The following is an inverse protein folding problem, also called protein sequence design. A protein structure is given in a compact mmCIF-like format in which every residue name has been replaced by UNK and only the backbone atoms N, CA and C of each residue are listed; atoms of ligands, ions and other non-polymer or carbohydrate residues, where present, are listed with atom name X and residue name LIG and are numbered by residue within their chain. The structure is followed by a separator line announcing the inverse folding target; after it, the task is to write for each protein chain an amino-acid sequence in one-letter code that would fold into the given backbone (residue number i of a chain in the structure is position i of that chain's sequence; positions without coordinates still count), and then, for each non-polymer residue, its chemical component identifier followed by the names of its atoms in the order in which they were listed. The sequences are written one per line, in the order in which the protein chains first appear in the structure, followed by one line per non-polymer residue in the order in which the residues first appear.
data_IF_282201557238
#
_entry.id   IF_282201557238
#
_cell.length_a   1.000
_cell.length_b   1.000
_cell.length_c   1.000
_cell.angle_alpha   90.00
_cell.angle_beta   90.00
_cell.angle_gamma   90.00
#
_symmetry.space_group_name_H-M   'P 1'
#
loop_
_entity.id
_entity.type
_entity.pdbx_description
1 polymer ?
#
# COMPACT_ATOMS: atom_id res chain seq x y z
N UNK A 1 -30.42 -17.61 25.79
CA UNK A 1 -31.03 -18.55 24.90
C UNK A 1 -30.32 -17.50 23.92
N UNK A 2 -28.96 -17.77 23.32
CA UNK A 2 -28.88 -16.55 21.94
C UNK A 2 -28.80 -17.79 20.58
N UNK A 3 -29.44 -16.87 19.76
CA UNK A 3 -29.65 -17.70 18.57
C UNK A 3 -28.36 -17.74 17.70
N UNK A 4 -28.03 -18.96 16.95
CA UNK A 4 -27.33 -19.40 16.28
C UNK A 4 -27.24 -19.20 14.70
N UNK A 5 -27.79 -18.11 14.41
CA UNK A 5 -28.19 -17.38 12.94
C UNK A 5 -26.68 -16.86 12.07
N UNK A 6 -25.50 -17.39 12.89
CA UNK A 6 -24.03 -16.56 12.08
C UNK A 6 -23.28 -17.40 11.63
N UNK A 7 -23.22 -18.54 11.95
CA UNK A 7 -22.63 -19.98 11.22
C UNK A 7 -22.37 -20.20 9.94
N UNK A 8 -23.58 -20.17 9.18
CA UNK A 8 -23.43 -20.70 7.60
C UNK A 8 -22.58 -19.98 6.90
N UNK A 9 -22.61 -18.63 7.53
CA UNK A 9 -21.39 -17.46 6.62
C UNK A 9 -19.59 -17.54 6.87
N UNK A 10 -19.51 -17.68 8.32
CA UNK A 10 -18.30 -17.93 8.72
C UNK A 10 -17.71 -19.55 8.23
N UNK A 11 -18.83 -20.88 8.02
CA UNK A 11 -18.48 -22.18 7.61
C UNK A 11 -18.01 -21.80 5.90
N UNK A 12 -18.66 -21.23 5.58
CA UNK A 12 -18.92 -20.34 4.13
C UNK A 12 -17.40 -19.50 4.02
N UNK A 13 -17.03 -18.71 4.54
CA UNK A 13 -15.57 -18.27 4.53
C UNK A 13 -13.95 -19.34 4.83
N UNK A 14 -14.28 -19.97 5.92
CA UNK A 14 -13.47 -21.17 6.21
C UNK A 14 -13.29 -21.95 4.98
N UNK A 15 -14.23 -21.99 4.35
CA UNK A 15 -14.24 -23.12 3.12
C UNK A 15 -13.90 -22.23 1.82
N UNK A 16 -13.93 -20.63 1.85
CA UNK A 16 -13.20 -20.21 0.96
C UNK A 16 -11.92 -19.84 0.78
N UNK A 17 -11.51 -19.89 2.22
CA UNK A 17 -10.12 -19.62 2.70
C UNK A 17 -9.54 -20.76 2.46
N UNK A 18 -9.67 -21.83 2.79
CA UNK A 18 -9.34 -22.99 2.32
C UNK A 18 -8.93 -23.51 0.87
N UNK A 19 -9.81 -22.81 0.01
CA UNK A 19 -10.23 -22.69 -1.54
C UNK A 19 -8.94 -21.79 -2.11
N UNK A 20 -8.17 -20.46 -1.33
CA UNK A 20 -7.44 -19.58 -1.79
C UNK A 20 -6.14 -19.99 -1.39
N UNK A 21 -6.31 -20.76 -0.12
CA UNK A 21 -4.76 -21.18 0.50
C UNK A 21 -4.04 -21.90 -0.30
N UNK A 22 -5.14 -23.33 -1.03
CA UNK A 22 -4.99 -24.05 -2.06
C UNK A 22 -4.19 -23.55 -3.27
N UNK A 23 -5.63 -22.44 -4.07
CA UNK A 23 -4.91 -21.99 -4.79
C UNK A 23 -3.47 -21.31 -4.90
N UNK A 24 -2.99 -20.71 -4.25
CA UNK A 24 -1.47 -19.62 -3.34
C UNK A 24 -0.83 -20.84 -3.29
N UNK A 25 -0.20 -21.60 -2.75
CA UNK A 25 0.49 -23.03 -2.46
C UNK A 25 0.42 -23.36 -3.90
N UNK A 26 -0.71 -23.81 -4.75
CA UNK A 26 -0.31 -23.90 -6.02
C UNK A 26 0.26 -22.91 -7.04
N UNK A 27 -0.23 -21.43 -6.84
CA UNK A 27 0.53 -20.79 -7.89
C UNK A 27 2.25 -20.77 -7.47
N UNK A 28 2.84 -21.03 -6.09
CA UNK A 28 3.75 -20.94 -5.34
C UNK A 28 4.98 -22.18 -5.89
N UNK A 29 3.72 -23.49 -6.21
CA UNK A 29 4.80 -24.49 -6.55
C UNK A 29 5.01 -24.42 -8.39
N UNK A 30 4.11 -23.56 -9.14
CA UNK A 30 4.31 -23.15 -10.07
C UNK A 30 5.44 -23.09 -10.30
N UNK A 31 5.73 -21.17 -9.96
CA UNK A 31 6.65 -20.08 -9.63
C UNK A 31 7.92 -21.10 -9.71
N UNK A 32 8.26 -22.01 -8.44
CA UNK A 32 9.49 -22.74 -8.00
C UNK A 32 9.72 -23.59 -9.49
N UNK A 33 8.76 -24.55 -9.91
CA UNK A 33 9.33 -25.15 -11.27
C UNK A 33 9.46 -24.30 -12.25
N UNK A 34 8.99 -23.28 -12.80
CA UNK A 34 9.68 -22.42 -13.70
C UNK A 34 11.11 -21.81 -13.47
N UNK A 35 11.41 -21.53 -12.16
CA UNK A 35 12.55 -21.11 -11.64
C UNK A 35 13.39 -22.23 -11.62
N UNK A 36 13.06 -23.57 -11.75
CA UNK A 36 13.76 -24.78 -11.83
C UNK A 36 14.04 -25.27 -13.19
N UNK A 37 13.44 -24.95 -13.97
CA UNK A 37 13.10 -25.17 -15.42
C UNK A 37 14.01 -23.99 -16.14
N UNK A 38 14.13 -22.51 -15.73
CA UNK A 38 15.15 -21.68 -16.34
C UNK A 38 16.81 -21.97 -15.71
N UNK A 39 16.87 -22.68 -14.28
CA UNK A 39 18.02 -22.78 -14.50
C UNK A 39 18.40 -23.86 -14.82
N UNK A 40 18.01 -25.03 -15.19
CA UNK A 40 18.33 -26.03 -16.08
C UNK A 40 18.32 -25.97 -17.16
N UNK A 41 17.98 -25.18 -17.93
CA UNK A 41 18.06 -24.25 -19.31
C UNK A 41 19.65 -23.63 -19.65
N UNK A 42 19.91 -22.78 -17.99
CA UNK A 42 20.96 -22.18 -18.36
C UNK A 42 22.21 -22.99 -18.40
N UNK A 43 22.37 -23.86 -17.49
CA UNK A 43 23.43 -25.00 -17.34
C UNK A 43 23.32 -25.88 -18.36
N UNK A 44 22.73 -26.57 -19.02
CA UNK A 44 22.77 -27.09 -20.54
C UNK A 44 23.27 -26.02 -21.86
N UNK A 45 22.98 -24.49 -21.65
CA UNK A 45 23.68 -24.01 -22.29
C UNK A 45 25.22 -23.63 -22.33
N UNK A 46 25.69 -23.87 -21.14
CA UNK A 46 27.17 -23.65 -21.02
C UNK A 46 28.26 -25.12 -20.83
N UNK A 47 27.42 -26.17 -21.56
CA UNK A 47 27.58 -27.30 -21.51
C UNK A 47 28.60 -28.05 -22.94
N UNK A 48 28.41 -26.76 -24.32
CA UNK A 48 28.26 -27.24 -25.75
C UNK A 48 29.51 -26.33 -25.99
N UNK A 49 30.29 -25.58 -25.63
CA UNK A 49 31.65 -24.80 -26.29
C UNK A 49 32.86 -25.28 -25.67
N UNK A 50 32.95 -26.64 -27.12
CA UNK A 50 34.93 -26.92 -26.64
C UNK A 50 34.90 -27.71 -27.84
N UNK A 51 34.72 -27.47 -28.60
CA UNK A 51 36.29 -28.01 -29.76
C UNK A 51 35.75 -27.84 -30.87
N UNK A 52 36.83 -27.24 -31.93
CA UNK A 52 36.89 -27.21 -33.36
C UNK A 52 37.62 -25.88 -33.71
N UNK A 53 38.76 -25.88 -33.70
CA UNK A 53 39.69 -24.75 -34.28
C UNK A 53 39.72 -24.59 -35.88
N UNK A 54 40.60 -23.87 -36.63
CA UNK A 54 40.43 -22.69 -37.45
C UNK A 54 40.12 -22.88 -38.56
N UNK A 55 39.13 -22.12 -39.80
CA UNK A 55 39.16 -22.35 -41.14
C UNK A 55 38.99 -20.68 -41.11
N UNK A 56 40.00 -19.62 -42.13
CA UNK A 56 39.86 -18.72 -42.56
C UNK A 56 39.33 -18.64 -43.59
N UNK A 57 38.27 -17.45 -43.91
CA UNK A 57 37.43 -16.72 -45.02
C UNK A 57 37.69 -15.45 -44.39
N UNK A 58 38.12 -14.09 -45.50
CA UNK A 58 37.88 -13.24 -45.59
C UNK A 58 36.62 -12.56 -45.63
N UNK A 59 35.90 -11.46 -45.05
CA UNK A 59 34.69 -11.08 -45.49
C UNK A 59 34.86 -9.28 -44.38
N UNK A 60 34.84 -8.47 -45.52
CA UNK A 60 34.91 -6.69 -45.24
C UNK A 60 34.03 -6.45 -44.08
N UNK A 61 35.43 -6.00 -42.95
CA UNK A 61 34.68 -4.76 -42.07
C UNK A 61 33.67 -4.17 -42.34
N UNK A 62 32.53 -3.65 -41.82
CA UNK A 62 31.51 -3.09 -41.04
C UNK A 62 32.15 -2.44 -40.02
N UNK A 63 32.39 -0.81 -40.00
CA UNK A 63 32.63 -0.28 -39.08
C UNK A 63 31.19 -0.05 -37.97
N UNK A 64 32.13 0.14 -36.56
CA UNK A 64 30.95 -0.23 -35.64
C UNK A 64 30.26 1.56 -35.23
N UNK A 65 29.20 1.52 -36.22
CA UNK A 65 28.35 2.78 -35.81
C UNK A 65 28.01 2.84 -34.10
N UNK A 66 28.56 3.75 -33.44
CA UNK A 66 28.67 3.58 -32.13
C UNK A 66 27.31 3.87 -31.81
N UNK A 67 26.54 3.72 -30.42
CA UNK A 67 25.32 3.71 -29.49
C UNK A 67 25.28 5.16 -29.76
N UNK A 68 26.17 5.67 -29.66
CA UNK A 68 25.97 7.68 -29.73
C UNK A 68 25.36 7.84 -31.42
N UNK A 69 25.71 7.30 -32.18
CA UNK A 69 25.56 7.95 -33.27
C UNK A 69 24.14 7.74 -33.42
N UNK A 70 23.35 5.99 -33.18
CA UNK A 70 22.08 5.79 -33.43
C UNK A 70 21.47 6.50 -32.34
N UNK A 71 22.02 7.26 -31.33
CA UNK A 71 20.75 7.89 -30.58
C UNK A 71 20.59 9.36 -31.02
N UNK A 72 21.85 9.67 -32.13
CA UNK A 72 21.60 11.35 -32.73
C UNK A 72 20.61 10.99 -33.66
N UNK A 73 20.49 10.12 -34.78
CA UNK A 73 20.11 9.59 -35.79
C UNK A 73 18.33 9.59 -35.36
N UNK A 74 18.04 8.68 -34.06
CA UNK A 74 16.51 8.87 -33.17
C UNK A 74 16.28 10.09 -33.36
N UNK A 75 17.11 10.86 -32.78
CA UNK A 75 16.50 12.32 -32.27
C UNK A 75 16.16 13.36 -33.10
N UNK A 76 16.96 13.46 -34.40
CA UNK A 76 16.67 14.06 -35.70
C UNK A 76 15.67 13.78 -35.97
N UNK A 77 15.01 12.20 -36.13
CA UNK A 77 13.87 11.76 -36.45
C UNK A 77 12.83 12.32 -35.85
N UNK A 78 12.94 12.48 -34.61
CA UNK A 78 11.91 13.09 -33.88
C UNK A 78 11.39 14.17 -33.92
N UNK A 79 12.36 14.77 -34.15
CA UNK A 79 12.33 16.39 -34.49
C UNK A 79 11.80 16.43 -35.91
N UNK A 80 12.31 16.11 -37.19
CA UNK A 80 11.60 16.24 -37.92
C UNK A 80 9.60 16.02 -37.93
N UNK A 81 9.35 14.66 -37.38
CA UNK A 81 7.67 14.58 -37.01
C UNK A 81 7.24 15.45 -36.22
N UNK A 82 7.91 16.79 -35.57
CA UNK A 82 7.38 16.96 -34.42
C UNK A 82 7.00 18.79 -35.81
N UNK A 83 7.93 19.14 -36.53
CA UNK A 83 7.88 20.11 -36.91
C UNK A 83 7.17 19.84 -38.58
N UNK A 84 6.52 18.33 -38.43
CA UNK A 84 5.23 18.47 -39.96
C UNK A 84 4.35 18.01 -39.80
N UNK A 85 4.17 18.01 -38.11
CA UNK A 85 2.84 17.78 -37.36
C UNK A 85 2.68 19.24 -37.17
N UNK A 86 3.51 19.94 -36.90
CA UNK A 86 3.00 21.68 -36.60
C UNK A 86 2.13 22.94 -38.04
N UNK A 87 2.79 22.34 -39.00
CA UNK A 87 2.06 22.61 -40.40
C UNK A 87 0.44 22.40 -40.37
N UNK A 88 -0.05 21.11 -40.09
CA UNK A 88 -0.98 20.73 -40.50
C UNK A 88 -2.24 20.73 -39.80
N UNK A 89 -2.27 21.60 -38.51
CA UNK A 89 -3.07 21.77 -37.49
C UNK A 89 -3.47 23.06 -37.53
N UNK A 90 -4.76 23.50 -38.03
CA UNK A 90 -5.17 24.65 -37.91
C UNK A 90 -5.60 24.88 -36.59
N UNK A 91 -5.61 26.71 -36.16
CA UNK A 91 -5.85 27.15 -34.87
C UNK A 91 -7.22 26.86 -34.34
N UNK A 92 -6.95 26.01 -33.30
CA UNK A 92 -7.69 25.94 -32.13
C UNK A 92 -6.73 26.63 -31.13
N UNK A 93 -7.91 27.16 -30.41
CA UNK A 93 -7.21 28.18 -28.82
C UNK A 93 -6.36 27.18 -28.33
N UNK A 94 -5.55 27.17 -27.45
CA UNK A 94 -4.93 26.51 -26.46
C UNK A 94 -5.83 25.76 -25.06
N UNK A 95 -6.00 24.80 -25.24
CA UNK A 95 -6.50 23.89 -23.90
C UNK A 95 -5.20 24.37 -22.58
N UNK A 96 -5.46 24.69 -21.80
CA UNK A 96 -4.82 25.09 -20.78
C UNK A 96 -4.22 23.71 -20.23
N UNK A 97 -3.28 23.16 -20.61
CA UNK A 97 -3.00 22.55 -19.68
C UNK A 97 -1.72 22.77 -18.80
N UNK A 98 -2.42 22.60 -17.07
CA UNK A 98 -1.80 23.25 -16.21
C UNK A 98 0.11 22.60 -16.44
N UNK A 99 0.78 23.50 -16.48
CA UNK A 99 2.04 23.62 -16.63
C UNK A 99 2.97 22.87 -15.05
N UNK A 100 3.56 22.15 -14.83
CA UNK A 100 4.43 22.11 -13.71
C UNK A 100 5.07 23.21 -13.11
N UNK A 101 4.31 23.78 -12.59
CA UNK A 101 4.79 25.19 -11.86
C UNK A 101 6.32 24.93 -11.20
N UNK A 102 7.70 25.53 -11.59
CA UNK A 102 8.91 25.26 -11.20
C UNK A 102 8.68 25.27 -9.42
N UNK A 103 9.80 24.85 -8.67
CA UNK A 103 9.56 24.54 -7.06
C UNK A 103 9.98 26.13 -6.75
N UNK A 104 9.84 27.00 -6.80
CA UNK A 104 10.18 28.12 -6.49
C UNK A 104 8.86 29.24 -6.24
N UNK A 105 7.62 28.59 -6.70
CA UNK A 105 6.53 29.32 -6.29
C UNK A 105 6.01 29.28 -5.07
N UNK A 106 6.10 28.37 -4.11
CA UNK A 106 5.38 28.19 -2.95
C UNK A 106 5.16 28.79 -2.22
N UNK A 107 5.16 30.40 -1.98
CA UNK A 107 4.72 30.91 -1.04
C UNK A 107 3.06 31.32 -1.69
N UNK A 108 2.54 31.78 -3.06
CA UNK A 108 1.06 32.06 -2.92
C UNK A 108 0.58 30.90 -3.01
N UNK A 109 0.29 29.56 -2.78
CA UNK A 109 -0.10 28.41 -2.64
C UNK A 109 -0.73 27.97 -1.27
N UNK A 110 0.75 28.75 -0.66
CA UNK A 110 0.27 28.17 0.79
C UNK A 110 -0.52 29.21 1.49
N UNK A 111 -0.55 30.43 0.88
CA UNK A 111 -1.67 31.30 1.79
C UNK A 111 -3.15 30.94 0.94
N UNK A 112 -3.16 30.45 -0.05
CA UNK A 112 -4.43 30.10 -0.30
C UNK A 112 -5.44 28.81 0.52
N UNK A 113 -4.26 27.84 0.46
CA UNK A 113 -4.49 25.98 0.97
C UNK A 113 -4.70 27.07 2.77
N UNK A 114 -3.75 27.65 3.40
CA UNK A 114 -3.97 28.29 4.81
C UNK A 114 -5.49 29.01 4.70
N UNK A 115 -6.64 28.70 5.58
CA UNK A 115 -7.77 29.52 6.12
C UNK A 115 -6.89 30.13 6.90
N UNK A 116 -7.80 31.38 7.11
CA UNK A 116 -6.93 32.29 8.37
C UNK A 116 -7.25 32.13 10.14
N UNK A 117 -7.67 30.95 10.21
CA UNK A 117 -7.96 29.61 11.15
C UNK A 117 -7.11 28.51 11.09
N UNK A 118 -6.43 28.54 10.50
CA UNK A 118 -5.51 26.96 10.08
C UNK A 118 -4.52 26.99 11.69
N UNK A 119 -5.10 25.81 12.39
CA UNK A 119 -4.64 25.64 13.50
C UNK A 119 -3.38 25.05 12.89
N UNK A 120 -1.89 25.64 13.70
CA UNK A 120 -0.63 24.69 13.17
C UNK A 120 -0.52 23.47 13.92
N UNK A 121 0.04 22.27 13.19
CA UNK A 121 -0.37 20.96 13.67
C UNK A 121 1.19 20.95 14.69
N UNK A 122 1.26 19.57 15.80
CA UNK A 122 2.20 19.17 16.22
C UNK A 122 3.08 18.85 15.16
N UNK A 123 3.20 18.27 14.18
CA UNK A 123 3.57 18.11 13.01
C UNK A 123 4.71 18.91 12.66
N UNK A 124 3.67 19.59 12.35
CA UNK A 124 4.57 21.27 11.61
C UNK A 124 5.55 21.94 12.35
N UNK A 125 4.81 21.99 13.67
CA UNK A 125 5.95 22.61 14.98
C UNK A 125 6.89 21.73 15.08
N UNK A 126 7.08 20.22 15.01
CA UNK A 126 8.78 19.64 14.79
C UNK A 126 9.10 19.37 13.90
N UNK A 127 8.82 19.76 12.70
CA UNK A 127 9.39 20.12 11.43
C UNK A 127 10.05 21.41 11.05
N UNK A 128 9.59 22.62 12.01
CA UNK A 128 10.10 23.41 11.88
C UNK A 128 11.36 23.67 12.82
N UNK A 129 12.53 24.51 12.16
CA UNK A 129 13.78 24.99 12.84
C UNK A 129 13.29 25.61 14.19
N UNK A 130 14.05 24.99 15.55
CA UNK A 130 13.70 25.81 16.44
C UNK A 130 13.89 27.32 16.35
N UNK A 131 13.58 28.22 16.76
CA UNK A 131 14.04 29.69 16.76
C UNK A 131 14.68 29.72 18.04
N UNK A 132 15.64 30.81 18.15
CA UNK A 132 16.67 31.03 19.62
C UNK A 132 15.86 31.72 20.54
N UNK A 133 14.13 31.59 20.31
CA UNK A 133 13.77 32.31 21.84
C UNK A 133 11.91 31.17 21.98
N UNK A 134 12.81 30.02 21.42
CA UNK A 134 11.45 29.52 22.07
C UNK A 134 11.30 29.15 23.30
N UNK A 135 10.16 29.13 24.05
CA UNK A 135 9.85 28.96 25.57
C UNK A 135 10.25 27.39 25.60
N UNK A 136 10.74 26.94 27.00
CA UNK A 136 10.92 25.61 27.13
C UNK A 136 10.01 24.46 26.67
N UNK A 137 8.95 24.57 26.74
CA UNK A 137 7.65 23.92 25.74
C UNK A 137 7.65 23.80 24.77
N UNK A 138 8.31 24.18 23.77
CA UNK A 138 8.76 24.21 22.85
C UNK A 138 9.81 23.42 22.28
N UNK A 139 10.67 23.15 23.06
CA UNK A 139 12.20 22.45 22.77
C UNK A 139 12.13 21.04 22.54
N UNK A 140 13.00 20.36 21.74
CA UNK A 140 12.99 19.15 21.31
C UNK A 140 13.11 18.28 22.59
N UNK A 141 13.82 18.02 23.20
CA UNK A 141 13.27 17.37 24.58
C UNK A 141 12.03 17.83 25.32
N UNK A 142 11.18 18.72 25.49
CA UNK A 142 9.54 18.37 25.49
C UNK A 142 8.94 18.11 24.62
N UNK A 143 9.11 17.89 23.45
CA UNK A 143 8.33 17.56 22.25
C UNK A 143 8.78 15.96 22.36
N UNK A 144 9.80 15.25 22.20
CA UNK A 144 10.17 13.85 22.62
C UNK A 144 9.12 13.89 23.79
N UNK A 145 9.14 14.33 25.23
CA UNK A 145 8.31 13.39 25.83
C UNK A 145 6.89 13.75 25.54
N UNK A 146 6.14 14.33 24.19
CA UNK A 146 5.33 14.42 24.22
C UNK A 146 4.70 13.11 23.67
N UNK A 147 5.65 12.82 22.40
CA UNK A 147 5.78 11.82 21.49
C UNK A 147 6.02 10.84 22.59
N UNK A 148 6.73 10.56 23.41
CA UNK A 148 7.16 9.13 23.91
C UNK A 148 5.17 9.08 24.84
N UNK A 149 4.56 9.98 25.59
CA UNK A 149 3.44 9.99 25.67
C UNK A 149 2.26 9.69 24.96
N UNK A 150 2.15 10.16 23.45
CA UNK A 150 1.48 9.48 22.49
C UNK A 150 1.45 7.69 22.32
N UNK A 151 2.98 7.63 21.90
CA UNK A 151 3.15 6.07 22.00
C UNK A 151 2.36 5.21 23.64
N UNK A 152 2.62 5.68 25.02
CA UNK A 152 2.20 5.42 25.86
C UNK A 152 0.83 5.28 25.92
N UNK A 153 0.20 6.21 25.38
CA UNK A 153 -1.51 6.12 25.84
C UNK A 153 -2.05 5.13 24.33
N UNK A 154 -1.09 5.10 22.90
CA UNK A 154 -1.53 4.18 21.98
C UNK A 154 -1.24 2.89 22.29
N UNK A 155 -0.45 2.84 23.07
CA UNK A 155 -0.26 1.14 23.94
C UNK A 155 -1.24 0.76 24.16
N UNK A 156 -1.59 1.68 25.49
CA UNK A 156 -2.38 1.14 26.61
C UNK A 156 -3.87 1.38 26.37
N UNK A 157 -4.15 2.08 25.29
CA UNK A 157 -5.62 1.90 24.99
C UNK A 157 -5.83 1.07 23.95
N UNK A 158 -5.01 0.45 23.35
CA UNK A 158 -4.74 -1.04 22.15
C UNK A 158 -4.13 -2.31 22.56
N UNK A 159 -3.94 -2.05 23.73
CA UNK A 159 -3.35 -3.65 24.60
C UNK A 159 -4.29 -4.84 24.25
N UNK A 160 -5.50 -5.05 24.30
CA UNK A 160 -6.23 -5.66 24.46
C UNK A 160 -6.66 -6.44 22.86
N UNK A 161 -6.09 -5.39 21.84
CA UNK A 161 -6.32 -5.90 20.33
C UNK A 161 -5.54 -6.72 20.21
N UNK A 162 -5.45 -8.22 19.83
CA UNK A 162 -5.02 -9.46 19.48
C UNK A 162 -4.90 -9.53 18.22
N UNK A 163 -5.74 -9.59 17.33
CA UNK A 163 -6.04 -9.62 15.43
C UNK A 163 -6.81 -8.09 15.26
N UNK A 164 -6.31 -7.27 14.88
CA UNK A 164 -7.01 -5.94 14.07
C UNK A 164 -6.80 -6.59 12.77
N UNK A 165 -7.10 -5.77 11.91
CA UNK A 165 -7.25 -5.73 10.20
C UNK A 165 -7.84 -3.89 10.19
N UNK A 166 -6.62 -3.19 9.48
CA UNK A 166 -6.61 -1.97 9.08
C UNK A 166 -7.30 -1.90 7.74
N UNK A 167 -7.85 -0.77 7.90
CA UNK A 167 -8.66 -0.78 6.68
C UNK A 167 -8.33 0.53 5.95
N UNK A 168 -7.35 1.13 4.75
CA UNK A 168 -7.10 2.54 4.95
C UNK A 168 -8.09 2.84 2.92
N UNK A 169 -8.13 3.87 3.02
CA UNK A 169 -8.94 4.20 1.29
C UNK A 169 -9.11 6.02 1.51
N UNK A 170 -9.45 6.17 0.77
CA UNK A 170 -10.14 7.48 0.46
C UNK A 170 -10.90 8.28 1.45
N UNK A 171 -10.78 8.97 1.82
CA UNK A 171 -12.00 10.56 2.93
C UNK A 171 -13.23 10.62 1.39
N UNK A 172 -12.85 10.61 0.67
CA UNK A 172 -13.93 11.71 -0.14
C UNK A 172 -14.73 10.77 -0.68
N UNK A 173 -14.62 9.13 -0.68
CA UNK A 173 -15.69 8.10 -1.40
C UNK A 173 -16.85 8.70 -0.26
N UNK A 174 -17.44 8.70 -1.43
CA UNK A 174 -19.51 8.63 -0.96
C UNK A 174 -19.96 7.66 -0.47
N UNK A 175 -21.18 7.39 0.52
CA UNK A 175 -22.06 6.65 0.55
C UNK A 175 -22.63 6.00 -0.45
N UNK A 176 -22.63 6.53 -1.73
CA UNK A 176 -23.45 5.87 -2.68
C UNK A 176 -22.57 5.34 -3.65
N UNK A 177 -21.02 5.28 -3.80
CA UNK A 177 -20.19 4.84 -4.14
C UNK A 177 -19.95 3.53 -3.96
N UNK A 178 -19.90 2.35 -4.70
CA UNK A 178 -19.59 0.99 -4.57
C UNK A 178 -18.23 0.32 -3.93
N UNK A 179 -17.79 1.56 -3.48
CA UNK A 179 -16.26 0.71 -3.08
C UNK A 179 -16.49 1.30 -1.68
N UNK A 180 -17.71 2.09 -1.42
CA UNK A 180 -18.19 2.17 0.04
C UNK A 180 -18.77 0.91 0.48
N UNK A 181 -19.71 0.62 -0.42
CA UNK A 181 -20.16 -0.62 0.41
C UNK A 181 -19.64 -1.85 0.54
N UNK A 182 -18.37 -1.84 -0.84
CA UNK A 182 -17.57 -3.23 -0.54
C UNK A 182 -16.86 -2.92 0.54
N UNK A 183 -15.87 -1.52 0.98
CA UNK A 183 -15.04 -1.52 2.26
C UNK A 183 -16.27 -1.96 3.53
N UNK A 184 -17.55 -1.65 3.55
CA UNK A 184 -18.39 -1.89 4.71
C UNK A 184 -18.85 -3.75 4.50
N UNK A 185 -18.96 -4.11 3.39
CA UNK A 185 -18.67 -5.53 3.69
C UNK A 185 -17.53 -6.43 3.89
N UNK A 186 -16.54 -5.95 3.59
CA UNK A 186 -15.12 -6.54 3.85
C UNK A 186 -15.05 -6.56 5.16
N UNK A 187 -15.53 -5.50 5.86
CA UNK A 187 -14.70 -5.21 7.48
C UNK A 187 -16.35 -6.02 7.93
N UNK A 188 -17.17 -5.95 7.69
CA UNK A 188 -18.70 -6.38 8.53
C UNK A 188 -17.78 -8.53 8.49
N UNK A 189 -17.51 -8.87 7.13
CA UNK A 189 -17.42 -10.17 7.05
C UNK A 189 -15.44 -10.48 8.09
N UNK A 190 -15.09 -9.54 8.29
CA UNK A 190 -13.70 -9.74 8.98
C UNK A 190 -14.44 -9.53 10.53
N UNK A 191 -15.44 -8.42 10.99
CA UNK A 191 -15.28 -8.91 12.06
C UNK A 191 -16.43 -9.60 12.71
N UNK A 192 -17.57 -10.26 11.97
CA UNK A 192 -18.13 -11.59 11.57
C UNK A 192 -16.98 -13.10 12.42
N UNK A 193 -15.70 -12.73 11.55
CA UNK A 193 -14.53 -13.72 11.75
C UNK A 193 -14.01 -13.30 13.05
N UNK A 194 -14.25 -12.48 13.79
CA UNK A 194 -13.61 -12.11 15.09
C UNK A 194 -12.53 -11.16 14.90
N UNK A 195 -12.21 -10.50 13.98
CA UNK A 195 -11.15 -9.16 14.36
C UNK A 195 -11.70 -8.04 14.17
N UNK A 196 -10.86 -6.97 14.67
CA UNK A 196 -10.98 -5.77 15.38
C UNK A 196 -11.06 -5.15 13.85
N UNK A 197 -11.76 -4.02 13.98
CA UNK A 197 -11.49 -3.24 12.52
C UNK A 197 -11.16 -2.08 12.57
N UNK A 198 -9.55 -1.77 12.25
CA UNK A 198 -8.72 -0.18 12.91
C UNK A 198 -8.68 0.46 11.63
N UNK A 199 -9.06 1.63 11.44
CA UNK A 199 -8.93 3.04 10.51
C UNK A 199 -8.76 4.23 11.03
N UNK A 200 -8.23 4.94 9.79
CA UNK A 200 -8.02 6.75 10.87
C UNK A 200 -9.14 7.41 11.25
N UNK A 201 -10.09 6.68 11.58
CA UNK A 201 -11.62 7.47 12.35
C UNK A 201 -11.90 8.46 10.93
N UNK A 202 -11.76 8.66 10.42
CA UNK A 202 -12.16 9.92 8.97
C UNK A 202 -13.69 9.52 8.20
N UNK A 203 -14.04 10.40 7.34
CA UNK A 203 -15.01 9.83 6.59
C UNK A 203 -14.60 8.54 5.64
N UNK A 204 -15.87 8.95 4.42
CA UNK A 204 -15.42 8.00 3.00
C UNK A 204 -14.87 6.26 3.73
N UNK A 205 -14.50 5.91 3.03
CA UNK A 205 -13.72 4.35 3.21
C UNK A 205 -13.82 4.11 4.85
N UNK A 206 -12.90 5.01 5.36
CA UNK A 206 -12.72 4.46 6.79
C UNK A 206 -13.74 4.51 7.83
N UNK A 207 -15.03 5.50 7.26
CA UNK A 207 -16.70 5.38 7.94
C UNK A 207 -16.82 4.16 7.08
N UNK A 208 -16.93 3.64 6.51
CA UNK A 208 -17.67 2.68 5.70
C UNK A 208 -17.24 1.03 6.27
N UNK A 209 -15.85 0.76 6.62
CA UNK A 209 -14.85 -0.01 7.23
C UNK A 209 -15.58 0.08 9.15
N UNK A 210 -15.76 1.15 9.32
CA UNK A 210 -15.82 1.38 10.61
C UNK A 210 -17.52 0.94 10.79
N UNK A 211 -18.90 1.60 9.85
CA UNK A 211 -19.78 0.64 9.81
C UNK A 211 -20.10 -0.53 9.76
N UNK A 212 -18.82 -1.07 8.99
CA UNK A 212 -19.32 -2.58 8.76
C UNK A 212 -18.58 -3.29 9.41
N UNK A 213 -17.56 -3.18 10.52
CA UNK A 213 -17.21 -3.65 12.00
C UNK A 213 -18.73 -3.57 12.78
N UNK A 214 -19.16 -2.72 13.16
CA UNK A 214 -20.55 -2.67 14.04
C UNK A 214 -21.38 -3.69 13.49
N UNK A 215 -21.76 -3.50 12.09
CA UNK A 215 -22.72 -4.50 11.66
C UNK A 215 -22.24 -5.83 11.90
N UNK A 216 -20.80 -6.13 11.53
CA UNK A 216 -20.64 -7.63 12.47
C UNK A 216 -20.51 -7.71 13.79
N UNK A 217 -20.51 -6.65 14.29
CA UNK A 217 -20.61 -7.13 15.86
C UNK A 217 -19.49 -6.88 16.45
N UNK A 218 -18.06 -6.85 15.19
CA UNK A 218 -16.73 -6.45 15.45
C UNK A 218 -15.90 -4.90 16.57
N UNK A 219 -15.35 -4.98 17.13
CA UNK A 219 -14.61 -3.88 17.75
C UNK A 219 -14.14 -2.72 16.56
N UNK A 220 -14.66 -1.95 16.60
CA UNK A 220 -14.46 -0.60 15.81
C UNK A 220 -13.38 0.18 16.41
N UNK A 221 -12.33 0.82 15.69
CA UNK A 221 -10.88 1.50 16.18
C UNK A 221 -10.92 2.54 15.39
N UNK A 222 -10.98 3.51 15.93
CA UNK A 222 -10.58 4.83 14.85
C UNK A 222 -8.77 5.13 15.78
N UNK A 223 -8.32 5.68 14.80
CA UNK A 223 -6.75 6.12 14.92
C UNK A 223 -6.92 7.48 14.35
N UNK A 224 -7.57 8.16 15.04
CA UNK A 224 -7.39 9.45 14.13
C UNK A 224 -6.26 10.66 14.14
N UNK A 225 -5.66 11.69 13.22
CA UNK A 225 -4.89 12.75 13.26
C UNK A 225 -5.54 13.61 13.48
N UNK A 226 -4.76 14.54 14.50
CA UNK A 226 -4.67 16.30 14.29
C UNK A 226 -4.65 16.80 13.00
N UNK A 227 -5.45 17.33 12.19
CA UNK A 227 -5.29 18.45 11.10
C UNK A 227 -5.40 19.81 10.83
N UNK A 228 -4.79 20.31 10.23
CA UNK A 228 -5.13 21.51 10.18
C UNK A 228 -6.36 22.39 10.30
N UNK A 229 -7.07 21.38 9.38
CA UNK A 229 -8.79 21.23 9.52
C UNK A 229 -9.33 20.57 10.08
N UNK A 230 -10.74 20.80 10.72
CA UNK A 230 -11.57 19.93 12.24
C UNK A 230 -12.20 18.84 11.01
N UNK A 231 -11.28 17.72 11.53
CA UNK A 231 -12.53 16.06 10.81
C UNK A 231 -12.52 15.43 12.15
N UNK A 232 -13.49 15.55 12.53
CA UNK A 232 -14.60 15.00 13.68
C UNK A 232 -14.36 13.19 13.06
N UNK A 233 -13.91 12.48 14.55
CA UNK A 233 -14.34 11.03 13.94
C UNK A 233 -15.28 10.58 13.43
N UNK A 234 -15.86 9.62 12.51
CA UNK A 234 -16.83 9.09 12.57
C UNK A 234 -17.67 8.07 13.10
N UNK A 235 -18.93 7.94 12.97
CA UNK A 235 -19.81 8.16 14.34
C UNK A 235 -20.16 6.03 14.90
N UNK A 236 -19.20 5.70 14.15
CA UNK A 236 -19.07 4.20 13.96
C UNK A 236 -18.78 3.52 14.35
N UNK A 237 -17.14 5.06 15.44
CA UNK A 237 -16.17 4.41 16.16
C UNK A 237 -16.54 3.97 17.44
N UNK A 238 -15.79 2.73 17.78
CA UNK A 238 -16.62 2.22 19.85
C UNK A 238 -14.97 2.82 20.03
N UNK A 239 -13.95 3.05 19.59
CA UNK A 239 -12.70 3.10 20.64
C UNK A 239 -11.67 4.00 19.64
N UNK A 240 -11.56 5.35 20.14
CA UNK A 240 -10.37 6.30 19.43
C UNK A 240 -9.68 7.11 20.22
N UNK A 241 -8.38 7.14 18.99
CA UNK A 241 -7.27 7.42 20.10
C UNK A 241 -7.13 8.32 19.10
N UNK A 242 -6.88 10.03 19.27
CA UNK A 242 -5.99 10.78 18.64
C UNK A 242 -4.73 10.68 19.00
N UNK A 243 -3.67 11.22 17.35
CA UNK A 243 -2.82 11.39 17.37
C UNK A 243 -2.37 12.66 16.84
N UNK A 244 -1.22 13.91 17.38
CA UNK A 244 -0.40 14.56 16.69
C UNK A 244 0.50 14.52 15.69
N UNK A 245 1.55 13.40 15.74
CA UNK A 245 2.27 12.95 15.22
C UNK A 245 1.81 11.58 14.34
N UNK A 246 2.03 11.65 12.88
CA UNK A 246 2.20 10.77 12.11
C UNK A 246 2.69 9.29 12.40
N UNK A 247 3.85 9.55 12.46
CA UNK A 247 4.46 8.33 12.82
C UNK A 247 4.60 8.03 13.51
N UNK A 248 3.88 8.07 15.08
CA UNK A 248 3.44 7.62 15.66
C UNK A 248 1.77 6.74 15.74
N UNK A 249 1.48 7.34 14.94
CA UNK A 249 -0.54 6.59 14.80
C UNK A 249 0.43 5.33 13.38
N UNK A 250 1.04 5.56 12.81
CA UNK A 250 1.87 4.63 11.68
C UNK A 250 2.22 3.58 12.23
N UNK A 251 2.57 3.94 13.67
CA UNK A 251 3.20 2.30 14.19
C UNK A 251 2.42 1.87 15.08
N UNK A 252 1.31 2.58 15.58
CA UNK A 252 0.26 1.92 16.23
C UNK A 252 -0.35 0.89 14.90
N UNK A 253 -0.70 1.00 13.61
CA UNK A 253 -1.94 0.95 12.85
C UNK A 253 -0.86 -0.49 12.42
N UNK A 254 0.68 -0.66 12.21
CA UNK A 254 1.44 -1.79 12.04
C UNK A 254 1.76 -2.80 12.87
N UNK A 255 1.55 -2.62 14.12
CA UNK A 255 1.19 -2.92 15.79
C UNK A 255 0.60 -3.74 15.88
N UNK A 256 -0.66 -3.25 15.26
CA UNK A 256 -1.93 -4.16 16.39
C UNK A 256 -2.92 -4.48 14.87
N UNK A 257 -2.34 -4.28 13.55
CA UNK A 257 -3.02 -5.43 12.72
C UNK A 257 -1.96 -6.38 12.26
N UNK A 258 -2.99 -7.83 11.88
CA UNK A 258 -2.32 -8.83 11.07
C UNK A 258 -2.49 -8.67 9.44
N UNK A 259 -3.17 -7.62 8.87
CA UNK A 259 -3.35 -7.53 7.97
C UNK A 259 -3.67 -5.96 7.02
N UNK A 260 -3.44 -5.85 5.95
CA UNK A 260 -4.50 -4.26 5.71
C UNK A 260 -4.89 -4.25 4.09
N UNK A 261 -6.08 -3.68 4.23
CA UNK A 261 -6.93 -3.59 3.28
C UNK A 261 -6.95 -2.80 2.58
N UNK A 262 -7.01 -2.13 1.57
CA UNK A 262 -6.36 -1.14 0.65
C UNK A 262 -7.54 -1.09 -0.16
N UNK A 263 -8.13 0.28 0.04
CA UNK A 263 -9.19 0.61 -1.20
C UNK A 263 -8.43 1.59 -2.34
N UNK A 264 -9.12 2.17 -3.03
CA UNK A 264 -8.32 3.65 -3.69
C UNK A 264 -8.10 4.81 -2.80
N UNK A 265 -7.18 5.50 -3.01
CA UNK A 265 -7.10 6.35 -1.99
C UNK A 265 -5.92 7.30 -2.31
N UNK A 266 -5.64 8.06 -1.66
CA UNK A 266 -4.91 9.59 -1.93
C UNK A 266 -3.18 9.11 -1.37
N UNK A 267 -2.35 10.43 -1.32
CA UNK A 267 -1.09 9.85 -0.78
C UNK A 267 -1.51 8.94 0.23
N UNK A 268 -2.28 9.59 1.34
CA UNK A 268 -2.05 9.05 2.82
C UNK A 268 -2.50 7.57 2.91
N UNK A 269 -3.14 6.96 1.81
CA UNK A 269 -3.55 5.40 2.00
C UNK A 269 -1.75 5.26 0.77
N UNK A 270 -1.33 6.03 -0.33
CA UNK A 270 -0.10 5.06 -0.74
C UNK A 270 1.15 5.01 0.24
N UNK A 271 1.11 5.96 1.31
CA UNK A 271 2.13 6.26 1.98
C UNK A 271 1.95 4.93 2.98
N UNK A 272 0.99 4.39 3.57
CA UNK A 272 0.73 3.17 4.34
C UNK A 272 0.98 2.11 3.36
N UNK A 273 0.57 2.05 2.23
CA UNK A 273 0.92 0.63 1.30
C UNK A 273 2.11 0.34 1.00
N UNK A 274 3.47 1.24 0.82
CA UNK A 274 4.13 1.39 0.70
C UNK A 274 5.38 1.24 1.88
N UNK A 275 4.75 1.51 2.79
CA UNK A 275 5.49 1.54 4.18
C UNK A 275 5.26 -0.29 4.81
N UNK A 276 4.06 -0.94 4.44
CA UNK A 276 3.83 -2.05 5.03
C UNK A 276 4.71 -2.71 4.11
N UNK A 277 5.09 -2.60 2.20
CA UNK A 277 5.63 -3.18 1.55
C UNK A 277 6.56 -3.19 1.94
N UNK A 278 7.38 -2.25 2.55
CA UNK A 278 8.93 -1.92 2.62
C UNK A 278 9.69 -3.37 3.97
N UNK A 279 8.38 -3.00 5.35
CA UNK A 279 8.72 -3.88 5.98
C UNK A 279 8.66 -5.03 5.67
N UNK A 280 7.70 -5.43 5.30
CA UNK A 280 7.52 -7.03 4.78
C UNK A 280 8.71 -7.17 3.80
N UNK A 281 9.06 -6.73 2.87
CA UNK A 281 10.57 -6.79 2.31
C UNK A 281 11.58 -7.37 3.03
N UNK A 282 11.92 -6.40 3.93
CA UNK A 282 12.48 -6.18 4.79
C UNK A 282 12.86 -7.49 5.76
N UNK A 283 11.56 -7.99 5.69
CA UNK A 283 11.48 -9.27 7.07
C UNK A 283 11.16 -8.62 8.40
N UNK A 284 10.68 -7.24 8.49
CA UNK A 284 10.44 -6.70 10.05
C UNK A 284 9.12 -6.96 10.32
N UNK A 285 8.18 -7.41 9.43
CA UNK A 285 6.82 -8.08 9.35
C UNK A 285 6.81 -9.34 8.70
N UNK A 286 6.52 -10.46 9.13
CA UNK A 286 6.52 -11.44 7.96
C UNK A 286 4.58 -12.36 8.07
N UNK A 287 4.26 -12.57 7.25
CA UNK A 287 2.85 -13.19 7.02
C UNK A 287 1.91 -12.18 7.07
N UNK A 288 2.26 -11.40 6.58
CA UNK A 288 1.13 -9.61 6.48
C UNK A 288 0.46 -9.61 5.36
N UNK A 289 -0.49 -9.95 4.63
CA UNK A 289 -1.48 -10.04 3.74
C UNK A 289 -1.64 -8.41 3.40
N UNK A 290 -1.22 -8.02 2.44
CA UNK A 290 -1.63 -6.77 1.91
C UNK A 290 -2.72 -7.02 0.71
N UNK A 291 -4.35 -6.57 1.23
CA UNK A 291 -5.23 -6.78 -0.09
C UNK A 291 -5.33 -5.42 -1.00
N UNK A 292 -5.23 -5.45 -2.07
CA UNK A 292 -5.81 -4.03 -3.14
C UNK A 292 -6.69 -4.57 -3.24
N UNK A 293 -7.52 -4.01 -2.79
CA UNK A 293 -9.29 -3.99 -3.03
C UNK A 293 -9.80 -2.85 -4.28
N UNK A 294 -9.99 -3.30 -5.23
CA UNK A 294 -10.21 -2.30 -6.54
C UNK A 294 -9.46 -2.56 -7.87
N UNK A 295 -9.61 -3.63 -8.64
CA UNK A 295 -8.41 -4.19 -9.73
C UNK A 295 -8.47 -3.19 -10.83
N UNK A 296 -9.26 -2.10 -11.12
CA UNK A 296 -9.32 -1.27 -11.58
C UNK A 296 -8.36 -0.34 -11.49
N UNK A 297 -8.51 0.32 -10.35
CA UNK A 297 -7.95 1.34 -9.55
C UNK A 297 -6.23 1.15 -9.59
N UNK A 298 -6.34 -0.04 -9.26
CA UNK A 298 -4.73 -0.46 -8.84
C UNK A 298 -3.54 -1.14 -10.07
N UNK A 299 -4.46 -1.47 -11.23
CA UNK A 299 -3.80 -2.11 -12.46
C UNK A 299 -2.74 -1.36 -12.87
N UNK A 300 -2.91 -0.17 -12.68
CA UNK A 300 -1.91 0.53 -12.92
C UNK A 300 -0.67 0.69 -12.40
N UNK A 301 -0.45 1.08 -11.48
CA UNK A 301 0.19 0.97 -10.52
C UNK A 301 1.12 -0.39 -10.16
N UNK A 302 0.63 -1.53 -10.22
CA UNK A 302 1.00 -2.97 -10.12
C UNK A 302 1.58 -3.10 -11.36
N UNK A 303 1.15 -2.76 -12.49
CA UNK A 303 1.87 -2.82 -13.88
C UNK A 303 3.24 -1.75 -14.17
N UNK A 304 3.17 -0.87 -13.50
CA UNK A 304 4.43 -0.07 -13.15
C UNK A 304 5.40 -0.42 -12.41
N UNK A 305 5.20 -1.21 -11.21
CA UNK A 305 5.85 -1.51 -10.37
C UNK A 305 6.69 -2.88 -10.89
N UNK A 306 5.60 -3.98 -11.77
CA UNK A 306 6.23 -4.65 -12.35
C UNK A 306 7.16 -4.52 -13.62
N UNK A 307 6.35 -3.96 -14.51
CA UNK A 307 7.25 -3.12 -15.47
C UNK A 307 8.89 -2.44 -15.51
N UNK A 308 8.71 -1.58 -14.37
CA UNK A 308 9.64 -0.37 -14.47
C UNK A 308 10.50 -0.53 -12.67
N UNK A 309 9.87 -0.67 -11.94
CA UNK A 309 10.53 -1.52 -10.50
C UNK A 309 11.40 -2.88 -10.70
N UNK A 310 10.85 -3.45 -11.12
CA UNK A 310 10.97 -4.66 -11.20
C UNK A 310 12.14 -5.04 -12.18
N UNK A 311 11.28 -4.31 -13.06
CA UNK A 311 12.10 -4.53 -14.42
C UNK A 311 13.25 -4.29 -14.61
N UNK A 312 13.19 -2.92 -14.06
CA UNK A 312 14.95 -2.37 -13.87
C UNK A 312 15.82 -3.01 -12.37
N UNK A 313 15.04 -3.90 -11.81
CA UNK A 313 15.94 -4.78 -10.77
C UNK A 313 15.99 -3.80 -9.17
N UNK A 314 14.63 -3.00 -8.76
CA UNK A 314 15.18 -2.15 -7.58
C UNK A 314 14.13 -3.08 -6.72
N UNK A 315 12.90 -3.94 -7.18
CA UNK A 315 12.83 -5.01 -6.25
C UNK A 315 13.04 -6.03 -6.65
N UNK A 316 12.66 -7.44 -6.36
CA UNK A 316 12.86 -9.03 -6.57
C UNK A 316 11.11 -9.61 -7.20
N UNK A 317 10.97 -10.87 -7.65
CA UNK A 317 9.73 -11.32 -8.37
C UNK A 317 8.77 -11.36 -6.94
N UNK A 318 9.72 -12.14 -6.21
CA UNK A 318 8.65 -12.07 -4.76
C UNK A 318 7.67 -10.97 -4.11
N UNK A 319 8.45 -9.95 -4.20
CA UNK A 319 8.00 -8.37 -3.62
C UNK A 319 6.46 -8.35 -4.37
N UNK A 320 6.79 -8.61 -5.41
CA UNK A 320 4.80 -8.68 -6.38
C UNK A 320 3.93 -8.99 -5.72
N UNK A 321 4.57 -10.55 -5.32
CA UNK A 321 3.72 -11.63 -4.99
C UNK A 321 3.41 -11.12 -3.74
N UNK A 322 3.55 -10.22 -2.48
CA UNK A 322 2.93 -9.63 -1.53
C UNK A 322 1.78 -8.77 -1.35
N UNK A 323 1.38 -9.02 -2.31
CA UNK A 323 -0.17 -7.73 -3.05
C UNK A 323 -0.76 -9.05 -3.54
N UNK A 324 -2.64 -9.20 -2.88
CA UNK A 324 -3.41 -9.68 -3.55
C UNK A 324 -4.37 -8.95 -3.66
N UNK A 325 -4.53 -8.83 -5.39
CA UNK A 325 -5.56 -8.19 -5.95
C UNK A 325 -6.65 -8.27 -5.98
N UNK A 326 -7.88 -7.73 -5.77
CA UNK A 326 -9.33 -8.56 -5.73
C UNK A 326 -10.59 -7.00 -6.12
N UNK A 327 -11.46 -7.97 -6.48
CA UNK A 327 -12.81 -6.80 -6.08
C UNK A 327 -13.74 -7.59 -5.43
N UNK A 328 -13.65 -8.73 -4.77
CA UNK A 328 -14.36 -9.78 -4.47
C UNK A 328 -14.18 -9.57 -2.55
N UNK A 329 -15.27 -8.86 -1.53
CA UNK A 329 -15.16 -8.98 -0.39
C UNK A 329 -15.01 -10.01 0.25
N UNK A 330 -15.73 -11.23 -0.04
CA UNK A 330 -15.48 -12.68 0.23
C UNK A 330 -13.81 -13.19 0.51
N UNK A 331 -13.28 -12.85 -0.86
CA UNK A 331 -12.08 -13.35 -1.44
C UNK A 331 -10.97 -12.70 -0.21
N UNK A 332 -11.20 -11.20 -0.20
CA UNK A 332 -10.46 -10.32 0.52
C UNK A 332 -10.39 -10.63 1.95
N UNK A 333 -12.00 -11.19 2.69
CA UNK A 333 -11.89 -11.43 4.10
C UNK A 333 -11.05 -12.95 4.51
N UNK A 334 -11.42 -13.78 3.39
CA UNK A 334 -10.67 -14.87 3.37
C UNK A 334 -9.59 -14.94 3.01
N UNK A 335 -8.70 -14.24 2.25
CA UNK A 335 -7.53 -13.98 2.34
C UNK A 335 -6.66 -13.32 3.72
N UNK A 336 -7.37 -12.94 4.43
CA UNK A 336 -6.89 -12.01 5.97
C UNK A 336 -7.09 -13.32 7.02
N UNK A 337 -8.32 -14.28 6.82
CA UNK A 337 -7.97 -15.48 7.60
C UNK A 337 -7.46 -16.24 7.56
N UNK A 338 -7.36 -16.59 6.19
CA UNK A 338 -6.31 -17.99 5.72
C UNK A 338 -4.72 -17.71 6.63
N UNK A 339 -4.27 -16.30 6.14
CA UNK A 339 -3.20 -16.01 6.91
C UNK A 339 -3.15 -15.60 7.92
N UNK A 340 -3.89 -15.38 8.83
CA UNK A 340 -3.70 -15.75 10.45
C UNK A 340 -4.02 -16.97 11.02
N UNK A 341 -4.96 -17.77 10.69
CA UNK A 341 -4.93 -18.89 10.32
C UNK A 341 -3.25 -19.68 10.59
N UNK A 342 -2.88 -19.46 9.48
CA UNK A 342 -1.17 -19.90 8.57
C UNK A 342 -0.29 -19.27 9.71
N UNK A 343 -0.29 -18.32 10.61
CA UNK A 343 0.31 -17.41 11.13
C UNK A 343 0.20 -18.01 12.90
N UNK A 344 -0.79 -18.49 13.72
CA UNK A 344 -1.23 -18.73 14.51
C UNK A 344 -1.00 -20.68 14.37
N UNK A 345 -0.90 -21.34 13.29
CA UNK A 345 -1.05 -22.67 13.23
C UNK A 345 0.85 -23.23 13.23
N UNK A 346 1.38 -22.01 12.93
CA UNK A 346 2.73 -22.13 12.69
C UNK A 346 3.32 -21.82 14.27
N UNK A 347 3.13 -21.04 14.77
CA UNK A 347 3.88 -20.57 15.82
C UNK A 347 2.88 -21.57 17.11
N UNK A 348 2.06 -22.08 17.34
CA UNK A 348 1.23 -23.67 17.69
C UNK A 348 2.55 -24.35 17.74
N UNK A 349 3.00 -25.01 16.25
CA UNK A 349 3.49 -25.92 16.24
C UNK A 349 4.89 -25.87 16.53
N UNK A 350 5.55 -24.86 16.48
CA UNK A 350 6.78 -24.26 16.91
C UNK A 350 7.19 -24.19 18.70
N UNK A 351 5.98 -24.06 19.11
CA UNK A 351 5.70 -24.46 20.67
C UNK A 351 5.99 -25.42 21.16
N UNK A 352 4.68 -26.44 20.61
CA UNK A 352 4.92 -27.86 20.85
C UNK A 352 6.10 -28.87 20.38
N UNK A 353 6.82 -28.22 19.27
CA UNK A 353 8.28 -28.95 19.25
C UNK A 353 9.34 -28.51 19.85
N UNK A 354 9.33 -27.97 21.21
CA UNK A 354 10.25 -27.60 22.25
C UNK A 354 9.79 -28.73 23.90
#
# INVERSE_FOLDING_TARGET
MVSGAGLPEVDKLIRLARATRQRLENKGEMAKRKQRTAQTSTTRARGKSRRGGPRTASGKKADPVTLADAAQTALEGLRERTEEGHKKAGRRPPSQTPALRSVGATREVDDAIRSPYAVITEDEKFLQQPSRFDDFTRTDPWRVMRITSEFIEGFDTLASVQKGVTVFGSARTGPEDPQYHSAQEVARLLAEAGFAIITGAGPGIMEAANKGARMGKGRSIGCNIELPFEQGANPYVDTLVNFRYFFVRKTMFIKYSVAFVIFPGGFGTLDELFEALTLIQTGKIYQFPVILFGRHYWAGLVRWLQTRVLGEGKISSGDIDLMLLTDDPAEAAAAVVSAYEAQTGTARSRLEGK
#
